data_IF_245062359304
#
_entry.id   IF_245062359304
#
_cell.length_a   1.000
_cell.length_b   1.000
_cell.length_c   1.000
_cell.angle_alpha   90.00
_cell.angle_beta   90.00
_cell.angle_gamma   90.00
#
_symmetry.space_group_name_H-M   'P 1'
#
loop_
_entity.id
_entity.type
_entity.pdbx_description
1 polymer ?
#
# COMPACT_ATOMS: atom_id res chain seq x y z
N UNK A 1 10.03 16.50 -54.89
CA UNK A 1 9.19 17.25 -53.78
C UNK A 1 9.54 18.81 -53.18
N UNK A 2 8.34 19.08 -53.18
CA UNK A 2 8.00 20.31 -52.53
C UNK A 2 8.36 20.70 -50.92
N UNK A 3 8.87 21.95 -50.47
CA UNK A 3 9.16 21.79 -49.21
C UNK A 3 7.83 21.98 -48.16
N UNK A 4 6.79 22.18 -48.68
CA UNK A 4 5.67 22.03 -47.90
C UNK A 4 5.43 20.29 -47.79
N UNK A 5 5.55 19.26 -48.74
CA UNK A 5 5.28 17.94 -48.67
C UNK A 5 6.20 17.51 -47.46
N UNK A 6 7.77 17.99 -47.79
CA UNK A 6 8.37 17.47 -46.80
C UNK A 6 8.22 17.91 -45.08
N UNK A 7 8.08 19.00 -44.96
CA UNK A 7 7.27 19.67 -43.63
C UNK A 7 5.80 19.24 -43.33
N UNK A 8 4.93 19.07 -44.01
CA UNK A 8 3.92 17.55 -43.55
C UNK A 8 4.32 16.72 -42.83
N UNK A 9 5.25 15.72 -43.59
CA UNK A 9 5.24 14.26 -43.16
C UNK A 9 6.45 14.78 -41.76
N UNK A 10 7.18 15.79 -41.66
CA UNK A 10 8.26 15.82 -40.82
C UNK A 10 7.38 16.29 -39.53
N UNK A 11 6.24 16.89 -39.53
CA UNK A 11 5.43 16.79 -38.29
C UNK A 11 4.36 16.07 -37.86
N UNK A 12 4.51 15.21 -39.42
CA UNK A 12 3.70 13.78 -38.79
C UNK A 12 4.72 12.58 -37.82
N UNK A 13 5.91 12.88 -38.63
CA UNK A 13 6.59 11.77 -37.74
C UNK A 13 7.21 12.52 -36.27
N UNK A 14 7.42 13.83 -36.46
CA UNK A 14 7.58 14.48 -34.78
C UNK A 14 6.28 14.15 -33.92
N UNK A 15 5.41 14.38 -34.04
CA UNK A 15 3.92 13.98 -33.63
C UNK A 15 3.67 12.31 -33.08
N UNK A 16 4.17 11.24 -33.82
CA UNK A 16 4.18 10.41 -33.91
C UNK A 16 5.21 9.99 -32.72
N UNK A 17 6.51 10.51 -32.68
CA UNK A 17 7.38 10.46 -31.66
C UNK A 17 7.07 11.20 -30.53
N UNK A 18 6.81 11.81 -30.20
CA UNK A 18 5.98 12.70 -29.15
C UNK A 18 5.06 12.22 -28.52
N UNK A 19 4.05 11.40 -29.03
CA UNK A 19 3.37 10.58 -28.39
C UNK A 19 3.50 8.92 -27.87
N UNK A 20 4.44 8.77 -28.94
CA UNK A 20 5.68 7.59 -28.19
C UNK A 20 6.47 7.94 -26.68
N UNK A 21 6.79 8.88 -26.79
CA UNK A 21 7.91 9.19 -26.00
C UNK A 21 7.11 9.80 -24.65
N UNK A 22 5.70 10.39 -24.73
CA UNK A 22 5.01 10.07 -23.33
C UNK A 22 4.21 8.82 -23.17
N UNK A 23 3.79 8.19 -24.24
CA UNK A 23 3.44 6.64 -23.39
C UNK A 23 4.28 5.63 -22.72
N UNK A 24 5.42 6.20 -23.13
CA UNK A 24 6.75 5.53 -22.12
C UNK A 24 6.86 5.63 -21.07
N UNK A 25 7.28 7.29 -21.04
CA UNK A 25 7.29 8.16 -19.93
C UNK A 25 6.09 7.51 -18.22
N UNK A 26 4.68 7.41 -19.10
CA UNK A 26 3.55 7.00 -18.43
C UNK A 26 3.90 5.91 -17.50
N UNK A 27 4.32 5.06 -18.81
CA UNK A 27 4.44 3.50 -18.09
C UNK A 27 5.55 3.16 -16.83
N UNK A 28 6.73 3.80 -17.51
CA UNK A 28 7.72 3.68 -16.95
C UNK A 28 7.22 4.26 -15.44
N UNK A 29 6.53 5.38 -15.42
CA UNK A 29 6.01 6.59 -13.79
C UNK A 29 5.38 5.16 -12.67
N UNK A 30 4.21 4.49 -13.70
CA UNK A 30 3.25 3.41 -13.47
C UNK A 30 4.31 2.34 -13.24
N UNK A 31 5.93 1.71 -13.46
CA UNK A 31 5.89 0.85 -13.12
C UNK A 31 6.69 0.89 -12.02
N UNK A 32 7.73 2.32 -11.71
CA UNK A 32 8.23 2.76 -10.87
C UNK A 32 7.48 3.05 -9.60
N UNK A 33 5.91 3.43 -9.33
CA UNK A 33 5.06 3.32 -8.29
C UNK A 33 4.58 2.32 -8.05
N UNK A 34 4.36 1.13 -8.81
CA UNK A 34 4.73 -0.42 -8.29
C UNK A 34 5.40 -1.24 -8.09
N UNK A 35 6.62 -0.56 -8.57
CA UNK A 35 8.03 -1.10 -7.86
C UNK A 35 7.94 -0.81 -6.68
N UNK A 36 8.15 0.63 -6.04
CA UNK A 36 8.08 1.41 -4.67
C UNK A 36 7.25 0.73 -3.49
N UNK A 37 5.79 0.70 -4.29
CA UNK A 37 4.74 -0.27 -3.30
C UNK A 37 5.18 -1.59 -2.79
N UNK A 38 5.59 -2.42 -3.96
CA UNK A 38 6.13 -3.63 -3.80
C UNK A 38 6.64 -4.01 -2.87
N UNK A 39 8.24 -3.12 -3.08
CA UNK A 39 9.31 -3.01 -2.17
C UNK A 39 8.96 -2.51 -0.46
N UNK A 40 7.79 -1.52 -0.06
CA UNK A 40 7.21 -1.00 0.75
C UNK A 40 6.95 -2.41 1.57
N UNK A 41 5.79 -3.21 0.59
CA UNK A 41 5.33 -4.35 1.24
C UNK A 41 5.96 -5.41 1.70
N UNK A 42 7.26 -5.72 0.57
CA UNK A 42 8.19 -6.46 1.47
C UNK A 42 9.22 -6.76 2.51
N UNK A 43 9.74 -5.04 2.70
CA UNK A 43 10.20 -4.78 3.58
C UNK A 43 9.29 -4.82 5.02
N UNK A 44 8.62 -4.54 5.09
CA UNK A 44 6.97 -5.46 6.12
C UNK A 44 6.49 -6.29 6.63
N UNK A 45 6.50 -7.29 5.17
CA UNK A 45 6.67 -9.00 5.39
C UNK A 45 7.73 -9.43 6.27
N UNK A 46 9.18 -8.65 5.33
CA UNK A 46 10.17 -9.33 6.30
C UNK A 46 10.79 -8.56 7.84
N UNK A 47 9.93 -7.68 8.27
CA UNK A 47 10.15 -7.18 9.54
C UNK A 47 9.36 -8.23 10.53
N UNK A 48 7.97 -8.64 10.02
CA UNK A 48 7.12 -9.47 10.62
C UNK A 48 7.71 -10.64 10.64
N UNK A 49 8.23 -11.36 9.64
CA UNK A 49 8.98 -12.63 9.50
C UNK A 49 10.14 -12.95 10.39
N UNK A 50 10.92 -11.44 10.45
CA UNK A 50 11.46 -11.20 11.28
C UNK A 50 11.31 -11.52 13.12
N UNK A 51 9.93 -11.02 13.56
CA UNK A 51 9.74 -11.57 14.87
C UNK A 51 9.84 -12.93 15.48
N UNK A 52 10.90 -12.83 16.05
CA UNK A 52 11.35 -14.80 16.69
C UNK A 52 9.74 -14.96 17.25
N UNK A 53 8.67 -13.96 17.48
CA UNK A 53 7.46 -14.72 17.55
C UNK A 53 6.28 -14.13 16.65
N UNK A 54 5.73 -15.00 15.82
CA UNK A 54 4.65 -14.64 15.88
C UNK A 54 3.99 -14.99 16.78
N UNK A 55 3.31 -14.10 17.63
CA UNK A 55 2.40 -14.68 19.03
C UNK A 55 1.45 -16.23 18.62
N UNK A 56 2.48 -17.15 18.74
CA UNK A 56 2.31 -18.93 18.61
C UNK A 56 1.32 -19.02 19.79
N UNK A 57 0.94 -18.57 21.22
CA UNK A 57 0.35 -18.74 22.30
C UNK A 57 -0.17 -17.44 23.01
N UNK A 58 -0.85 -17.03 23.83
CA UNK A 58 -1.44 -16.11 24.20
C UNK A 58 -0.67 -15.57 25.40
N UNK A 59 -0.27 -14.62 25.56
CA UNK A 59 0.93 -13.59 26.19
C UNK A 59 -0.36 -13.04 26.84
N UNK A 60 -0.52 -12.95 28.41
CA UNK A 60 -1.16 -12.13 28.89
C UNK A 60 -0.98 -10.73 29.88
N UNK A 61 0.19 -10.58 29.42
CA UNK A 61 0.88 -9.19 29.18
C UNK A 61 0.80 -8.27 28.44
N UNK A 62 1.09 -8.93 27.00
CA UNK A 62 1.03 -8.27 25.66
C UNK A 62 -0.41 -7.94 25.41
N UNK A 63 -1.80 -8.96 26.09
CA UNK A 63 -3.02 -8.64 26.00
C UNK A 63 -3.33 -7.41 26.60
N UNK A 64 -3.13 -7.64 28.01
CA UNK A 64 -2.85 -6.38 28.83
C UNK A 64 -2.54 -5.19 28.17
N UNK A 65 -1.45 -4.97 27.66
CA UNK A 65 -0.75 -3.73 26.90
C UNK A 65 -1.55 -3.20 25.61
N UNK A 66 -1.91 -4.00 24.74
CA UNK A 66 -3.09 -3.66 23.61
C UNK A 66 -4.49 -3.51 23.91
N UNK A 67 -4.85 -3.51 25.44
CA UNK A 67 -6.17 -3.41 26.04
C UNK A 67 -6.23 -1.91 26.50
N UNK A 68 -6.92 -0.81 26.17
CA UNK A 68 -7.37 0.38 26.70
C UNK A 68 -8.47 0.16 27.97
N UNK A 69 -9.66 -0.71 27.75
CA UNK A 69 -10.47 -0.52 28.86
C UNK A 69 -11.65 -1.46 28.92
N UNK A 70 -11.96 -2.48 30.08
CA UNK A 70 -13.07 -3.19 29.86
C UNK A 70 -14.17 -2.65 30.63
N UNK A 71 -15.53 -2.49 29.62
CA UNK A 71 -16.57 -2.31 30.72
C UNK A 71 -17.44 -3.47 31.05
N UNK A 72 -18.12 -3.02 31.94
CA UNK A 72 -18.72 -3.97 32.50
C UNK A 72 -20.50 -3.26 31.96
N UNK A 73 -21.12 -4.41 31.60
CA UNK A 73 -22.66 -3.87 31.28
C UNK A 73 -23.73 -4.24 32.11
N UNK A 74 -24.89 -3.82 31.39
CA UNK A 74 -26.12 -3.95 33.10
C UNK A 74 -26.67 -5.67 33.02
N UNK A 75 -26.41 -6.36 31.73
CA UNK A 75 -26.81 -7.20 32.10
C UNK A 75 -25.53 -8.32 32.48
N UNK A 76 -24.82 -7.67 32.77
CA UNK A 76 -23.09 -8.31 33.31
C UNK A 76 -21.64 -8.91 32.46
N UNK A 77 -22.75 -8.56 31.18
CA UNK A 77 -21.60 -9.14 29.97
C UNK A 77 -20.60 -8.02 30.00
N UNK A 78 -19.22 -8.02 29.43
CA UNK A 78 -18.41 -7.30 29.50
C UNK A 78 -17.67 -6.91 28.12
N UNK A 79 -17.48 -5.87 27.90
CA UNK A 79 -17.35 -5.33 26.34
C UNK A 79 -15.33 -4.94 26.38
N UNK A 80 -14.36 -5.48 25.92
CA UNK A 80 -13.59 -5.39 25.55
C UNK A 80 -13.00 -4.01 24.78
N UNK A 81 -12.58 -2.89 25.20
CA UNK A 81 -12.26 -1.61 23.93
C UNK A 81 -10.48 -1.99 24.11
N UNK A 82 -9.85 -2.22 22.68
CA UNK A 82 -8.57 -2.21 22.43
C UNK A 82 -7.46 -0.37 22.42
N UNK A 83 -6.82 -0.78 22.04
CA UNK A 83 -6.31 0.44 21.80
C UNK A 83 -6.42 0.98 20.44
N UNK A 84 -6.45 0.07 19.49
CA UNK A 84 -6.52 0.15 17.98
C UNK A 84 -7.67 0.58 17.86
N UNK A 85 -9.18 0.92 18.31
CA UNK A 85 -10.40 1.10 18.56
C UNK A 85 -11.56 -0.20 18.41
N UNK A 86 -10.93 -1.33 18.23
CA UNK A 86 -11.68 -2.78 18.32
C UNK A 86 -12.30 -2.97 19.45
N UNK A 87 -13.36 -3.77 19.13
CA UNK A 87 -14.25 -3.81 20.68
C UNK A 87 -14.84 -4.99 20.17
N UNK A 88 -14.80 -6.25 21.51
CA UNK A 88 -15.30 -7.47 21.14
C UNK A 88 -16.06 -7.66 22.68
N UNK A 89 -17.19 -8.58 22.37
CA UNK A 89 -18.11 -9.02 23.62
C UNK A 89 -17.68 -10.04 23.97
N UNK A 90 -17.20 -10.29 25.43
CA UNK A 90 -16.70 -11.52 26.05
C UNK A 90 -18.00 -12.27 27.07
#
# INVERSE_FOLDING_TARGET
MSQDEWKKQHVGYVARHEKATERVRELEEMKSERQSRSHTLKELIRDIEGCERVLDEFDERLWTLILEKVVVLEDGDLRFCFKDGTEVEG
#
